data_IF_675413905279
#
_entry.id   IF_675413905279
#
_cell.length_a   1.000
_cell.length_b   1.000
_cell.length_c   1.000
_cell.angle_alpha   90.00
_cell.angle_beta   90.00
_cell.angle_gamma   90.00
#
_symmetry.space_group_name_H-M   'P 1'
#
loop_
_entity.id
_entity.type
_entity.pdbx_description
1 polymer ?
#
# COMPACT_ATOMS: atom_id res chain seq x y z
N UNK A 1 19.28 12.84 9.33
CA UNK A 1 18.17 12.70 8.27
C UNK A 1 17.73 14.19 7.96
N UNK A 2 18.15 14.17 6.98
CA UNK A 2 17.88 15.44 5.63
C UNK A 2 16.93 15.12 5.21
N UNK A 3 15.47 16.29 4.45
CA UNK A 3 15.27 16.08 3.11
C UNK A 3 14.68 17.18 2.70
N UNK A 4 14.21 17.27 1.54
CA UNK A 4 13.44 18.40 0.78
C UNK A 4 12.47 17.63 0.02
N UNK A 5 10.85 18.23 -0.57
CA UNK A 5 10.25 17.89 -1.17
C UNK A 5 9.73 19.22 -1.81
N UNK A 6 9.32 18.92 -3.61
CA UNK A 6 8.36 19.55 -3.96
C UNK A 6 7.25 19.00 -4.88
N UNK A 7 6.54 19.94 -4.75
CA UNK A 7 5.59 19.17 -5.47
C UNK A 7 4.47 20.20 -5.93
N UNK A 8 3.58 19.58 -7.26
CA UNK A 8 2.37 20.78 -7.60
C UNK A 8 1.51 19.78 -7.90
N UNK A 9 0.61 20.30 -7.84
CA UNK A 9 -1.07 19.97 -8.28
C UNK A 9 -2.13 21.06 -9.27
N UNK A 10 -2.20 20.29 -9.90
CA UNK A 10 -3.51 20.95 -11.05
C UNK A 10 -4.33 20.68 -11.40
N UNK A 11 -5.52 21.55 -11.59
CA UNK A 11 -6.89 20.99 -12.20
C UNK A 11 -7.39 21.86 -13.08
N UNK A 12 -8.08 21.38 -14.18
CA UNK A 12 -8.92 22.03 -15.38
C UNK A 12 -10.09 21.22 -15.45
N UNK A 13 -11.20 22.53 -15.27
CA UNK A 13 -12.36 21.40 -15.51
C UNK A 13 -12.64 21.88 -16.78
N UNK A 14 -12.81 20.77 -17.64
CA UNK A 14 -12.21 20.76 -19.53
C UNK A 14 -14.27 20.54 -19.72
N UNK A 15 -15.01 20.65 -19.02
CA UNK A 15 -16.42 21.33 -19.06
C UNK A 15 -17.27 21.45 -18.20
N UNK A 16 -18.17 21.64 -17.46
CA UNK A 16 -19.13 22.16 -16.34
C UNK A 16 -19.05 20.58 -15.42
N UNK A 17 -19.32 19.59 -16.39
CA UNK A 17 -19.36 17.99 -15.38
C UNK A 17 -18.08 17.16 -15.63
N UNK A 18 -16.49 17.54 -16.12
CA UNK A 18 -15.64 17.09 -16.05
C UNK A 18 -14.50 17.48 -15.77
N UNK A 19 -13.63 17.07 -15.13
CA UNK A 19 -12.21 17.49 -14.52
C UNK A 19 -10.88 16.57 -14.65
N UNK A 20 -9.85 17.06 -15.29
CA UNK A 20 -8.66 16.68 -15.33
C UNK A 20 -8.20 17.09 -14.41
N UNK A 21 -7.09 16.16 -13.61
CA UNK A 21 -6.06 16.35 -12.30
C UNK A 21 -4.84 16.11 -12.98
N UNK A 22 -3.81 16.48 -12.62
CA UNK A 22 -2.43 16.13 -13.05
C UNK A 22 -1.83 16.44 -11.40
N UNK A 23 -1.14 16.17 -10.99
CA UNK A 23 -0.01 16.00 -9.90
C UNK A 23 1.70 15.52 -10.17
N UNK A 24 2.36 16.23 -9.41
CA UNK A 24 4.05 15.82 -9.60
C UNK A 24 4.45 16.28 -8.55
N UNK A 25 5.17 15.34 -8.16
CA UNK A 25 6.49 15.59 -6.73
C UNK A 25 7.35 15.11 -7.05
N UNK A 26 8.86 16.11 -6.10
CA UNK A 26 10.12 15.37 -6.29
C UNK A 26 10.44 15.27 -4.75
N UNK A 27 10.86 14.20 -4.76
CA UNK A 27 11.43 14.36 -2.94
C UNK A 27 12.73 13.78 -3.11
N UNK A 28 13.79 14.35 -2.59
CA UNK A 28 15.57 13.80 -2.17
C UNK A 28 15.34 13.66 -0.65
N UNK A 29 15.60 12.73 -0.08
CA UNK A 29 15.98 12.06 1.30
C UNK A 29 17.18 11.59 1.84
N UNK A 30 18.25 11.93 2.70
CA UNK A 30 19.34 11.81 3.08
C UNK A 30 19.13 11.22 4.71
N UNK A 31 19.44 9.93 4.66
CA UNK A 31 19.11 9.35 6.06
C UNK A 31 20.89 8.61 6.43
N UNK A 32 20.88 9.02 7.77
CA UNK A 32 22.51 8.71 8.41
C UNK A 32 22.66 8.15 9.48
N UNK A 33 22.81 6.79 9.98
CA UNK A 33 22.67 5.92 11.23
C UNK A 33 24.34 5.69 11.79
N UNK A 34 24.62 5.29 12.74
CA UNK A 34 25.84 4.77 13.16
C UNK A 34 26.62 5.97 14.05
N UNK A 35 27.71 5.47 13.55
CA UNK A 35 29.28 6.23 14.63
C UNK A 35 29.83 6.99 13.69
N UNK A 36 30.43 7.72 14.10
CA UNK A 36 31.29 8.92 12.74
C UNK A 36 30.71 9.34 11.55
N UNK A 37 29.62 10.36 12.75
CA UNK A 37 28.17 10.94 11.21
C UNK A 37 29.22 11.57 10.01
N UNK A 38 30.45 12.34 10.50
CA UNK A 38 31.21 13.26 10.09
C UNK A 38 32.46 12.53 9.12
N UNK A 39 32.04 11.49 8.65
CA UNK A 39 33.24 10.78 7.47
C UNK A 39 32.10 9.83 6.57
N UNK A 40 32.95 9.79 5.58
CA UNK A 40 32.24 8.63 4.70
C UNK A 40 31.38 7.55 5.53
N UNK A 41 30.07 6.58 5.13
CA UNK A 41 30.71 5.53 5.71
C UNK A 41 31.07 4.56 5.83
N UNK A 42 31.98 4.04 5.22
CA UNK A 42 33.07 2.85 5.16
C UNK A 42 34.20 3.25 5.71
N UNK A 43 34.17 4.75 6.56
CA UNK A 43 35.18 4.92 7.41
C UNK A 43 34.98 4.43 9.23
N UNK A 44 33.36 3.90 9.00
CA UNK A 44 32.50 4.03 10.57
C UNK A 44 32.89 2.83 10.84
N UNK A 45 33.14 2.71 12.34
CA UNK A 45 32.72 0.98 12.84
C UNK A 45 31.19 -0.24 12.22
N UNK A 46 30.36 0.89 12.33
CA UNK A 46 28.81 0.58 11.54
C UNK A 46 28.22 1.79 11.16
N UNK A 47 27.52 1.91 10.12
CA UNK A 47 27.19 2.72 9.75
C UNK A 47 25.94 2.39 8.85
N UNK A 48 24.33 2.79 8.85
CA UNK A 48 23.62 2.74 7.97
C UNK A 48 23.56 4.53 7.34
N UNK A 49 23.55 4.21 5.62
CA UNK A 49 22.75 5.32 4.88
C UNK A 49 22.04 4.81 3.90
N UNK A 50 21.62 5.89 3.87
CA UNK A 50 20.62 6.16 2.35
C UNK A 50 20.23 7.46 2.01
N UNK A 51 20.38 7.25 0.21
CA UNK A 51 20.07 8.69 -0.01
C UNK A 51 18.95 8.15 -1.26
N UNK A 52 17.76 8.97 -1.25
CA UNK A 52 16.73 8.57 -2.35
C UNK A 52 16.39 9.63 -3.03
N UNK A 53 16.22 9.33 -3.97
CA UNK A 53 15.25 10.52 -4.77
C UNK A 53 14.12 9.78 -5.48
N UNK A 54 13.09 10.62 -5.29
CA UNK A 54 11.45 9.91 -6.04
C UNK A 54 11.22 10.71 -6.60
N UNK A 55 10.70 10.03 -7.75
CA UNK A 55 9.48 10.98 -9.06
C UNK A 55 8.40 10.42 -9.30
N UNK A 56 7.39 11.04 -8.76
CA UNK A 56 6.12 10.56 -8.87
C UNK A 56 4.71 11.90 -9.35
N UNK A 57 4.09 11.19 -9.68
CA UNK A 57 2.96 11.71 -10.36
C UNK A 57 1.55 11.18 -11.23
N UNK A 58 0.68 11.80 -11.36
CA UNK A 58 -0.46 11.05 -11.80
C UNK A 58 -1.06 12.32 -12.63
N UNK A 59 -2.36 11.41 -13.15
CA UNK A 59 -3.41 12.05 -14.21
C UNK A 59 -4.56 11.13 -13.83
N UNK A 60 -5.60 11.90 -13.47
CA UNK A 60 -7.07 11.53 -13.63
C UNK A 60 -8.05 12.74 -13.97
N UNK A 61 -8.59 11.69 -15.27
CA UNK A 61 -10.34 12.61 -15.32
C UNK A 61 -11.53 11.82 -14.86
N UNK A 62 -12.12 12.88 -14.12
CA UNK A 62 -13.47 12.44 -13.71
C UNK A 62 -14.49 13.12 -15.09
N UNK A 63 -15.48 12.32 -14.92
CA UNK A 63 -16.92 12.67 -15.37
C UNK A 63 -18.18 12.33 -14.83
N UNK A 64 -19.17 13.70 -14.04
CA UNK A 64 -20.26 13.34 -13.88
C UNK A 64 -21.33 13.76 -15.04
N UNK A 65 -22.34 12.89 -15.20
CA UNK A 65 -23.53 13.21 -16.13
C UNK A 65 -24.36 14.01 -15.77
N UNK A 66 -25.01 15.27 -16.58
CA UNK A 66 -25.45 16.09 -16.10
C UNK A 66 -26.81 16.02 -14.96
N UNK A 67 -27.82 14.25 -15.53
CA UNK A 67 -28.52 13.83 -14.89
C UNK A 67 -28.34 13.00 -13.46
N UNK A 68 -27.15 13.20 -12.79
CA UNK A 68 -26.40 12.67 -11.64
C UNK A 68 -26.30 11.10 -11.30
N UNK A 69 -26.79 10.70 -12.31
CA UNK A 69 -27.11 9.17 -12.36
C UNK A 69 -25.57 8.56 -12.83
N UNK A 70 -24.45 8.91 -13.41
CA UNK A 70 -23.25 8.41 -14.13
C UNK A 70 -22.13 9.34 -13.51
N UNK A 71 -21.13 8.93 -12.56
CA UNK A 71 -20.01 9.13 -12.84
C UNK A 71 -18.74 7.86 -12.97
N UNK A 72 -17.71 8.43 -13.89
CA UNK A 72 -16.64 7.71 -14.65
C UNK A 72 -15.02 8.07 -14.20
N UNK A 73 -14.59 7.65 -13.75
CA UNK A 73 -13.05 8.00 -13.74
C UNK A 73 -11.86 7.35 -14.69
N UNK A 74 -10.98 7.76 -15.06
CA UNK A 74 -9.78 7.33 -15.26
C UNK A 74 -8.88 7.87 -15.24
N UNK A 75 -7.34 7.32 -14.39
CA UNK A 75 -6.48 7.62 -13.74
C UNK A 75 -4.92 6.82 -13.89
N UNK A 76 -3.95 7.27 -14.31
CA UNK A 76 -2.66 6.14 -14.04
C UNK A 76 -1.93 7.46 -13.19
N UNK A 77 -1.02 6.55 -12.65
CA UNK A 77 -0.17 6.91 -11.69
C UNK A 77 1.38 6.30 -12.15
N UNK A 78 2.83 6.88 -11.67
CA UNK A 78 3.85 6.10 -11.80
C UNK A 78 4.60 6.89 -10.42
N UNK A 79 5.42 6.20 -9.68
CA UNK A 79 6.69 6.55 -9.08
C UNK A 79 7.67 5.98 -9.60
N UNK A 80 8.90 6.53 -9.24
CA UNK A 80 10.46 6.51 -9.53
C UNK A 80 11.36 6.40 -8.41
N UNK A 81 11.62 5.40 -7.99
CA UNK A 81 12.50 5.68 -6.86
C UNK A 81 14.13 4.95 -7.11
N UNK A 82 14.79 5.71 -7.23
CA UNK A 82 16.61 5.65 -6.96
C UNK A 82 17.33 5.74 -5.33
N UNK A 83 17.53 5.00 -4.88
CA UNK A 83 18.13 4.69 -3.58
C UNK A 83 19.78 4.20 -3.47
N UNK A 84 20.64 5.20 -3.28
CA UNK A 84 21.88 4.47 -2.43
C UNK A 84 21.78 4.79 -1.61
N UNK A 85 22.67 3.30 -1.12
CA UNK A 85 22.67 2.68 -0.05
C UNK A 85 23.79 2.39 0.56
N UNK A 86 24.26 2.22 1.66
CA UNK A 86 25.09 1.56 2.47
C UNK A 86 24.76 0.99 3.67
N UNK A 87 25.11 0.02 3.96
CA UNK A 87 25.05 -0.94 5.49
C UNK A 87 26.40 -1.76 5.28
N UNK A 88 27.10 -1.12 6.51
CA UNK A 88 28.28 -1.63 6.82
C UNK A 88 28.51 -1.49 8.24
N UNK A 89 29.69 -2.43 8.91
CA UNK A 89 30.56 -2.53 9.99
C UNK A 89 31.97 -3.12 9.51
N UNK A 90 32.41 -2.53 10.68
CA UNK A 90 34.40 -3.04 10.23
C UNK A 90 35.04 -2.51 9.52
N UNK A 91 34.22 -1.05 8.89
CA UNK A 91 34.85 -0.20 7.86
C UNK A 91 34.98 -0.87 6.35
N UNK A 92 33.56 -1.50 6.22
CA UNK A 92 33.51 -2.12 4.46
C UNK A 92 33.63 -1.38 3.58
N UNK A 93 34.21 -1.41 2.53
CA UNK A 93 34.68 -0.88 1.36
C UNK A 93 33.35 -1.33 0.67
N UNK A 94 33.14 -2.99 0.95
CA UNK A 94 32.20 -3.02 -0.04
C UNK A 94 30.74 -3.24 0.14
N UNK A 95 30.00 -2.84 1.35
CA UNK A 95 28.43 -2.62 1.86
C UNK A 95 27.66 -1.75 1.27
N UNK A 96 28.41 -0.98 -0.14
CA UNK A 96 27.73 -0.09 -1.12
C UNK A 96 26.73 -1.14 -1.69
N UNK A 97 25.32 -0.38 -1.82
CA UNK A 97 24.39 -0.97 -2.83
C UNK A 97 23.39 0.24 -3.48
N UNK A 98 22.78 -0.37 -4.43
CA UNK A 98 21.85 0.90 -5.40
C UNK A 98 20.65 -0.24 -5.55
N UNK A 99 19.40 0.55 -5.18
CA UNK A 99 18.29 -0.03 -5.34
C UNK A 99 17.14 1.20 -6.35
N UNK A 100 16.68 0.24 -7.74
CA UNK A 100 16.08 0.99 -8.13
C UNK A 100 14.11 0.72 -8.19
N UNK A 101 13.41 1.61 -8.34
CA UNK A 101 12.01 1.20 -7.82
C UNK A 101 11.15 1.73 -9.16
N UNK A 102 10.47 1.12 -10.14
CA UNK A 102 9.49 1.98 -10.94
C UNK A 102 7.98 0.65 -10.85
N UNK A 103 7.49 1.80 -9.99
CA UNK A 103 5.86 0.97 -9.71
C UNK A 103 4.74 2.23 -10.70
N UNK A 104 3.88 1.58 -11.69
CA UNK A 104 3.11 2.70 -12.18
C UNK A 104 1.76 1.76 -12.12
N UNK A 105 0.64 2.44 -11.70
CA UNK A 105 -0.77 1.58 -11.78
C UNK A 105 -1.54 2.83 -13.13
N UNK A 106 -2.65 1.82 -13.77
CA UNK A 106 -3.88 3.06 -14.70
C UNK A 106 -4.94 1.87 -13.76
N UNK A 107 -6.14 2.67 -14.15
CA UNK A 107 -7.17 2.11 -13.92
C UNK A 107 -8.62 3.04 -13.81
N UNK A 108 -9.91 2.28 -14.23
CA UNK A 108 -11.18 3.50 -14.29
C UNK A 108 -12.12 2.65 -13.78
N UNK A 109 -13.00 3.69 -13.22
CA UNK A 109 -13.89 3.42 -12.64
C UNK A 109 -15.37 4.09 -13.17
N UNK A 110 -16.41 3.05 -12.94
CA UNK A 110 -17.80 3.69 -13.22
C UNK A 110 -18.70 3.41 -11.88
N UNK A 111 -19.51 4.31 -11.68
CA UNK A 111 -21.01 4.56 -11.13
C UNK A 111 -22.14 4.92 -11.70
N UNK A 112 -23.27 4.05 -11.70
CA UNK A 112 -24.15 4.37 -11.90
C UNK A 112 -25.42 4.24 -10.57
N UNK A 113 -25.82 5.54 -10.03
CA UNK A 113 -26.43 5.61 -9.19
C UNK A 113 -28.36 5.20 -9.77
N UNK A 114 -29.05 4.30 -8.79
CA UNK A 114 -30.12 4.14 -8.96
C UNK A 114 -31.57 4.51 -8.32
N UNK A 115 -32.13 4.58 -8.87
CA UNK A 115 -33.46 5.61 -7.99
C UNK A 115 -33.58 4.17 -6.86
N UNK A 116 -34.05 3.36 -7.31
CA UNK A 116 -34.40 2.40 -6.22
C UNK A 116 -33.91 0.70 -7.01
N UNK A 117 -32.83 0.13 -6.37
CA UNK A 117 -32.50 -1.43 -6.86
C UNK A 117 -33.00 -2.21 -5.67
N UNK A 118 -33.70 -3.02 -5.70
CA UNK A 118 -34.55 -3.99 -5.15
C UNK A 118 -34.91 -3.31 -3.89
N UNK A 119 -34.50 -2.76 -3.42
CA UNK A 119 -35.36 -2.49 -1.99
C UNK A 119 -35.33 -0.97 -1.32
N UNK A 120 -34.24 -0.31 -2.16
CA UNK A 120 -33.66 1.09 -1.68
C UNK A 120 -33.12 1.70 -2.74
N UNK A 121 -32.34 3.44 -2.77
CA UNK A 121 -31.90 3.59 -3.68
C UNK A 121 -30.80 3.16 -3.59
N UNK A 122 -29.63 2.84 -4.48
CA UNK A 122 -28.08 2.51 -4.39
C UNK A 122 -27.58 2.80 -5.58
N UNK A 123 -26.11 3.11 -5.45
CA UNK A 123 -24.99 2.99 -5.75
C UNK A 123 -24.51 2.00 -6.58
N UNK A 124 -24.10 1.52 -7.66
CA UNK A 124 -23.53 0.27 -8.62
C UNK A 124 -22.44 0.80 -9.14
N UNK A 125 -20.95 0.20 -8.44
CA UNK A 125 -19.57 0.53 -8.65
C UNK A 125 -19.15 -0.89 -9.53
N UNK A 126 -18.36 -0.28 -10.69
CA UNK A 126 -17.79 -1.09 -11.48
C UNK A 126 -16.08 -0.71 -11.93
N UNK A 127 -15.23 -1.31 -11.49
CA UNK A 127 -13.65 -0.78 -12.42
C UNK A 127 -12.69 -2.14 -12.56
N UNK A 128 -11.99 -1.47 -13.15
CA UNK A 128 -10.60 -2.51 -13.43
C UNK A 128 -9.43 -1.65 -13.08
N UNK A 129 -8.37 -2.83 -12.85
CA UNK A 129 -7.15 -1.63 -12.29
C UNK A 129 -5.90 -2.23 -12.93
N UNK A 130 -5.07 -2.13 -13.42
CA UNK A 130 -3.17 -2.42 -13.77
C UNK A 130 -2.33 -1.85 -12.64
N UNK A 131 -1.57 -2.71 -12.22
CA UNK A 131 -0.82 -1.96 -11.41
C UNK A 131 0.88 -3.07 -11.80
N UNK A 132 1.84 -2.46 -12.01
CA UNK A 132 3.33 -3.03 -12.05
C UNK A 132 4.41 -2.27 -11.00
N UNK A 133 4.96 -3.21 -11.09
CA UNK A 133 6.24 -2.65 -9.93
C UNK A 133 7.18 -3.44 -10.46
N UNK A 134 8.20 -2.75 -10.93
CA UNK A 134 9.98 -3.54 -11.00
C UNK A 134 11.21 -2.78 -10.07
N UNK A 135 11.32 -3.18 -8.90
CA UNK A 135 12.05 -3.53 -7.88
C UNK A 135 13.58 -4.05 -9.34
N UNK A 136 14.59 -3.00 -8.78
CA UNK A 136 16.14 -4.09 -8.80
C UNK A 136 16.70 -3.53 -7.58
N UNK A 137 17.33 -4.27 -6.86
CA UNK A 137 18.34 -4.46 -5.73
C UNK A 137 19.13 -4.49 -5.97
N UNK A 138 20.55 -4.20 -5.84
CA UNK A 138 22.05 -4.84 -5.84
C UNK A 138 22.98 -4.08 -4.97
N UNK A 139 23.13 -5.71 -3.88
CA UNK A 139 24.28 -5.01 -2.88
C UNK A 139 25.29 -5.70 -3.36
N UNK A 140 26.42 -5.18 -4.12
CA UNK A 140 27.84 -5.94 -4.49
C UNK A 140 28.32 -6.88 -3.84
N UNK A 141 29.11 -6.07 -2.64
CA UNK A 141 29.86 -6.87 -1.06
C UNK A 141 29.12 -7.72 -0.73
N UNK A 142 27.96 -7.90 -0.97
CA UNK A 142 27.04 -9.28 -0.01
C UNK A 142 26.50 -10.05 -1.31
N UNK A 143 27.17 -9.88 -2.83
CA UNK A 143 26.72 -10.86 -3.90
C UNK A 143 25.16 -10.84 -3.69
N UNK A 144 24.37 -9.78 -3.14
CA UNK A 144 22.68 -10.04 -3.77
C UNK A 144 22.12 -9.13 -4.01
N UNK A 145 21.39 -9.63 -5.55
CA UNK A 145 20.97 -9.12 -6.37
C UNK A 145 19.32 -9.43 -6.32
N UNK A 146 18.41 -8.60 -6.45
CA UNK A 146 16.85 -8.70 -5.97
C UNK A 146 16.27 -8.50 -7.52
N UNK A 147 15.90 -8.75 -8.29
CA UNK A 147 15.38 -8.38 -9.95
C UNK A 147 13.64 -8.86 -9.74
N UNK A 148 12.97 -8.26 -9.58
CA UNK A 148 11.42 -8.81 -9.27
C UNK A 148 10.65 -7.60 -9.95
N UNK A 149 10.18 -8.38 -10.43
CA UNK A 149 8.51 -7.79 -11.99
C UNK A 149 7.39 -8.46 -11.03
N UNK A 150 6.82 -7.89 -10.55
CA UNK A 150 5.00 -7.77 -10.00
C UNK A 150 4.33 -7.06 -11.17
N UNK A 151 3.17 -7.97 -11.67
CA UNK A 151 1.96 -7.52 -12.41
C UNK A 151 0.91 -7.69 -11.67
N UNK A 152 -0.29 -6.85 -11.23
CA UNK A 152 -1.73 -7.63 -10.91
C UNK A 152 -2.61 -6.79 -11.64
N UNK A 153 -3.50 -7.32 -12.24
CA UNK A 153 -4.66 -7.00 -13.01
C UNK A 153 -5.58 -7.56 -11.76
N UNK A 154 -6.47 -6.38 -11.80
CA UNK A 154 -7.90 -6.25 -10.84
C UNK A 154 -8.98 -6.10 -11.69
N UNK A 155 -10.08 -6.61 -11.05
CA UNK A 155 -11.71 -6.27 -11.09
C UNK A 155 -12.11 -6.10 -9.97
N UNK A 156 -13.04 -5.03 -10.06
CA UNK A 156 -14.27 -5.17 -9.19
C UNK A 156 -15.76 -4.59 -9.08
N UNK A 157 -16.67 -5.13 -8.59
CA UNK A 157 -17.69 -4.83 -8.45
C UNK A 157 -18.62 -4.94 -7.25
N UNK A 158 -19.23 -3.37 -6.67
CA UNK A 158 -19.34 -3.18 -5.60
C UNK A 158 -21.07 -2.85 -5.59
N UNK A 159 -21.86 -3.09 -5.01
CA UNK A 159 -23.08 -1.79 -4.43
C UNK A 159 -23.50 -1.87 -3.27
N UNK A 160 -23.79 -0.13 -3.40
CA UNK A 160 -24.12 0.46 -1.77
C UNK A 160 -25.66 0.59 -1.94
N UNK A 161 -26.82 0.09 -1.07
CA UNK A 161 -27.98 0.58 -0.93
C UNK A 161 -28.04 1.95 0.32
N UNK A 162 -28.15 2.58 0.24
CA UNK A 162 -28.17 3.67 1.28
C UNK A 162 -29.73 4.54 1.58
N UNK A 163 -30.12 4.53 2.55
CA UNK A 163 -30.95 5.68 3.25
C UNK A 163 -30.54 6.65 3.94
N UNK A 164 -31.27 7.40 4.98
CA UNK A 164 -31.11 7.85 5.92
C UNK A 164 -30.29 7.50 7.38
N UNK A 165 -31.79 5.96 7.33
CA UNK A 165 -30.91 5.18 8.79
C UNK A 165 -30.12 4.11 8.76
N UNK A 166 -29.88 3.23 6.90
CA UNK A 166 -29.69 1.91 6.64
C UNK A 166 -28.47 2.37 5.74
N UNK A 167 -27.17 2.32 5.64
CA UNK A 167 -26.87 1.74 4.41
C UNK A 167 -26.20 0.28 4.25
N UNK A 168 -26.31 -0.77 3.57
CA UNK A 168 -25.53 -2.06 3.33
C UNK A 168 -24.64 -1.97 2.22
N UNK A 169 -23.16 -2.61 2.06
CA UNK A 169 -22.77 -2.22 0.53
C UNK A 169 -21.86 -3.93 0.69
N UNK A 170 -22.51 -4.41 -0.23
CA UNK A 170 -21.24 -5.93 -0.71
C UNK A 170 -20.53 -5.72 -1.56
N UNK A 171 -19.68 -5.88 -1.71
CA UNK A 171 -19.15 -6.26 -3.29
C UNK A 171 -17.66 -7.25 -2.97
N UNK A 172 -17.05 -7.14 -3.79
CA UNK A 172 -15.68 -8.46 -4.38
C UNK A 172 -14.75 -7.60 -5.75
N UNK A 173 -13.54 -8.12 -4.86
CA UNK A 173 -12.81 -7.81 -6.08
C UNK A 173 -11.90 -9.19 -6.16
N UNK A 174 -11.74 -9.23 -8.14
CA UNK A 174 -10.69 -10.37 -8.36
C UNK A 174 -9.68 -9.65 -8.62
N UNK A 175 -8.52 -10.54 -8.28
CA UNK A 175 -6.98 -9.82 -8.74
C UNK A 175 -6.43 -11.67 -9.05
N UNK A 176 -5.38 -10.67 -10.41
CA UNK A 176 -4.80 -11.97 -10.69
C UNK A 176 -2.69 -11.67 -10.76
N UNK A 177 -2.15 -12.16 -9.94
CA UNK A 177 -1.12 -11.87 -9.43
C UNK A 177 -0.28 -12.71 -10.47
N UNK A 178 1.31 -11.99 -10.81
CA UNK A 178 2.05 -12.48 -11.66
C UNK A 178 2.75 -13.99 -11.34
N UNK A 179 2.72 -13.74 -9.48
CA UNK A 179 3.25 -14.31 -8.92
C UNK A 179 2.77 -15.61 -8.12
N UNK A 180 1.37 -15.74 -8.47
CA UNK A 180 0.48 -16.52 -8.09
C UNK A 180 -0.52 -17.03 -8.97
N UNK A 181 -0.72 -18.62 -8.87
CA UNK A 181 -1.57 -19.49 -10.14
C UNK A 181 -2.73 -19.13 -10.41
N UNK A 182 -3.57 -18.51 -9.20
CA UNK A 182 -4.82 -18.74 -9.16
C UNK A 182 -5.38 -17.00 -9.20
N UNK A 183 -6.81 -17.22 -9.32
CA UNK A 183 -7.26 -15.88 -9.22
C UNK A 183 -7.49 -15.64 -7.90
N UNK A 184 -7.44 -14.29 -6.78
CA UNK A 184 -7.59 -13.90 -5.82
C UNK A 184 -8.91 -13.60 -5.84
N UNK A 185 -9.68 -13.80 -4.76
CA UNK A 185 -11.05 -13.51 -4.54
C UNK A 185 -11.23 -12.66 -3.16
N UNK A 186 -11.31 -10.92 -3.10
CA UNK A 186 -11.63 -10.53 -1.85
C UNK A 186 -12.76 -9.94 -1.72
N UNK A 187 -13.54 -10.57 -0.85
CA UNK A 187 -15.59 -9.98 -0.37
C UNK A 187 -15.02 -8.84 0.52
N UNK A 188 -16.02 -7.93 0.48
CA UNK A 188 -15.97 -6.65 1.27
C UNK A 188 -18.04 -6.51 2.00
N UNK A 189 -18.20 -6.54 3.09
CA UNK A 189 -19.20 -6.22 3.14
C UNK A 189 -19.92 -5.12 4.54
N UNK A 190 -20.17 -3.99 4.80
CA UNK A 190 -20.45 -3.18 5.42
C UNK A 190 -22.11 -3.02 5.84
N UNK A 191 -22.29 -3.09 6.85
CA UNK A 191 -23.70 -2.53 7.50
C UNK A 191 -23.43 -1.48 8.32
N UNK A 192 -23.87 -0.44 8.18
CA UNK A 192 -24.44 0.71 8.57
C UNK A 192 -25.86 0.83 9.54
N UNK A 193 -26.15 1.37 10.62
CA UNK A 193 -27.23 1.83 11.12
C UNK A 193 -27.14 3.30 12.07
N UNK A 194 -28.39 3.84 11.67
CA UNK A 194 -28.20 5.47 12.50
C UNK A 194 -29.61 5.49 12.83
N UNK A 195 -29.58 4.74 14.33
CA UNK A 195 -30.82 4.82 14.98
C UNK A 195 -31.14 6.20 15.21
N UNK A 196 -30.52 7.37 15.32
CA UNK A 196 -30.70 8.63 15.23
C UNK A 196 -30.01 9.65 14.30
N UNK A 197 -30.08 10.83 14.04
CA UNK A 197 -28.87 11.87 13.59
C UNK A 197 -27.88 11.57 14.74
N UNK A 198 -27.54 10.93 16.03
CA UNK A 198 -26.58 11.66 16.50
C UNK A 198 -25.61 10.62 17.00
N UNK A 199 -26.15 9.01 16.41
CA UNK A 199 -25.83 7.17 16.87
C UNK A 199 -25.17 7.25 15.55
N UNK A 200 -24.56 6.46 15.16
CA UNK A 200 -23.94 5.74 13.96
C UNK A 200 -22.95 4.53 14.50
N UNK A 201 -23.93 2.96 14.08
CA UNK A 201 -23.33 2.20 14.14
C UNK A 201 -23.05 1.24 13.19
N UNK A 202 -21.63 0.71 13.03
CA UNK A 202 -20.86 -0.01 11.71
C UNK A 202 -20.97 -1.11 11.85
N UNK A 203 -20.90 -1.79 10.91
CA UNK A 203 -20.52 -3.54 11.20
C UNK A 203 -19.78 -3.55 9.56
N UNK A 204 -18.54 -4.16 9.33
CA UNK A 204 -17.74 -3.97 7.90
C UNK A 204 -16.72 -5.43 8.53
N UNK A 205 -16.55 -6.45 7.30
CA UNK A 205 -16.42 -7.77 7.12
C UNK A 205 -15.45 -7.00 5.68
N UNK A 206 -14.18 -7.91 5.52
CA UNK A 206 -13.42 -7.46 4.31
C UNK A 206 -11.93 -8.62 4.49
N UNK A 207 -11.72 -8.82 3.48
CA UNK A 207 -10.34 -9.90 3.49
C UNK A 207 -9.69 -9.07 2.04
N UNK A 208 -8.26 -9.59 2.64
CA UNK A 208 -7.25 -9.08 1.77
C UNK A 208 -6.03 -10.46 1.80
N UNK A 209 -4.67 -9.63 0.82
CA UNK A 209 -3.86 -10.87 0.78
C UNK A 209 -2.84 -10.23 0.76
N UNK A 210 -1.20 -10.42 1.13
CA UNK A 210 -0.11 -10.26 1.11
C UNK A 210 0.58 -10.92 -0.12
N UNK A 211 1.55 -10.89 -1.49
CA UNK A 211 1.90 -11.39 -2.23
C UNK A 211 3.44 -11.70 -1.80
N UNK A 212 3.51 -13.31 -2.91
CA UNK A 212 4.42 -13.74 -2.32
C UNK A 212 5.40 -13.25 -3.17
N UNK A 213 6.30 -11.68 -2.23
CA UNK A 213 7.39 -10.97 -3.44
C UNK A 213 8.36 -10.75 -2.43
N UNK A 214 9.21 -9.80 -2.36
CA UNK A 214 10.22 -8.72 -1.88
C UNK A 214 9.61 -7.87 -1.41
N UNK A 215 9.39 -7.47 -0.20
CA UNK A 215 8.96 -5.98 -0.25
C UNK A 215 10.44 -5.17 0.49
N UNK A 216 10.43 -3.96 0.84
CA UNK A 216 11.61 -2.78 1.37
C UNK A 216 11.99 -3.39 2.52
N UNK A 217 11.13 -3.99 3.64
CA UNK A 217 12.01 -4.07 4.37
C UNK A 217 12.49 -6.00 4.38
N UNK A 218 12.57 -6.33 3.07
CA UNK A 218 13.49 -7.75 2.87
C UNK A 218 14.99 -6.80 2.20
N UNK A 219 15.00 -5.67 2.08
CA UNK A 219 15.68 -4.86 1.32
C UNK A 219 17.37 -4.45 2.02
N UNK A 220 16.57 -5.01 3.07
CA UNK A 220 17.45 -3.75 4.61
C UNK A 220 18.25 -4.89 5.07
N UNK A 221 19.94 -4.86 4.90
CA UNK A 221 20.80 -5.51 5.65
C UNK A 221 21.10 -4.98 6.80
N UNK A 222 20.63 -6.37 7.89
CA UNK A 222 20.92 -5.94 8.80
C UNK A 222 22.43 -5.88 9.37
N UNK A 223 22.95 -5.09 9.99
CA UNK A 223 24.92 -5.45 10.45
C UNK A 223 24.40 -5.14 12.31
N UNK A 224 24.05 -6.04 12.70
CA UNK A 224 23.94 -5.54 14.41
C UNK A 224 25.48 -6.20 15.28
N UNK A 225 26.36 -6.34 15.62
CA UNK A 225 27.50 -6.32 16.35
C UNK A 225 28.56 -7.16 15.21
N UNK A 226 28.24 -6.75 13.98
CA UNK A 226 29.76 -6.87 12.95
C UNK A 226 29.22 -8.47 11.96
N UNK A 227 27.47 -8.55 12.34
CA UNK A 227 27.66 -9.57 11.32
C UNK A 227 26.30 -8.69 10.59
N UNK A 228 26.25 -9.03 9.66
CA UNK A 228 25.23 -8.96 8.53
C UNK A 228 24.53 -9.90 8.13
N UNK A 229 22.72 -9.99 8.66
CA UNK A 229 21.70 -10.40 8.09
C UNK A 229 20.94 -9.96 6.91
N UNK A 230 20.18 -10.97 6.24
CA UNK A 230 20.29 -11.02 5.10
C UNK A 230 18.90 -11.65 4.82
N UNK A 231 17.92 -10.95 4.09
CA UNK A 231 16.50 -12.43 4.45
C UNK A 231 16.34 -12.61 2.56
N UNK A 232 16.09 -13.66 2.28
CA UNK A 232 15.53 -14.53 1.33
C UNK A 232 14.23 -14.76 1.05
N UNK A 233 13.92 -15.25 0.00
CA UNK A 233 12.17 -15.97 -0.13
C UNK A 233 12.39 -16.97 -0.24
N UNK A 234 11.66 -18.09 0.29
CA UNK A 234 11.26 -19.59 0.28
C UNK A 234 10.60 -19.38 -1.08
N UNK A 235 11.17 -20.59 -1.75
CA UNK A 235 10.99 -21.13 -3.66
C UNK A 235 9.27 -21.36 -3.41
N UNK A 236 8.77 -21.73 -2.66
CA UNK A 236 7.59 -22.47 -2.21
C UNK A 236 6.35 -21.53 -1.43
N UNK A 237 6.46 -20.14 -1.25
CA UNK A 237 6.15 -18.93 -0.38
C UNK A 237 5.06 -18.88 -1.43
N UNK A 238 3.87 -19.12 -0.37
CA UNK A 238 2.38 -18.66 -1.05
C UNK A 238 2.31 -17.17 -0.61
N UNK A 239 1.08 -16.50 -0.90
CA UNK A 239 -0.06 -15.11 -0.31
C UNK A 239 0.01 -15.57 1.45
N UNK A 240 0.34 -14.86 1.49
CA UNK A 240 -0.84 -14.41 3.17
C UNK A 240 -2.22 -13.88 3.10
N UNK A 241 -3.07 -14.72 3.91
CA UNK A 241 -4.49 -13.71 3.60
C UNK A 241 -5.01 -13.08 4.96
N UNK A 242 -5.69 -12.38 4.94
CA UNK A 242 -6.07 -11.73 5.81
C UNK A 242 -7.71 -11.72 5.73
N UNK A 243 -8.39 -12.15 7.15
CA UNK A 243 -9.94 -12.08 7.28
C UNK A 243 -10.69 -10.74 8.30
N UNK A 244 -11.22 -9.48 7.96
CA UNK A 244 -11.13 -8.72 9.35
C UNK A 244 -12.37 -8.35 9.95
N UNK A 245 -12.78 -8.30 10.66
CA UNK A 245 -14.48 -7.90 11.31
C UNK A 245 -14.09 -6.80 12.39
N UNK A 246 -14.91 -5.79 11.85
CA UNK A 246 -14.70 -4.71 12.83
C UNK A 246 -16.13 -4.29 13.04
N UNK A 247 -16.35 -3.50 14.28
CA UNK A 247 -17.55 -2.79 14.64
C UNK A 247 -17.08 -1.53 15.30
N UNK A 248 -18.38 -0.85 15.13
CA UNK A 248 -17.94 0.51 15.53
C UNK A 248 -19.42 1.53 16.42
N UNK A 249 -19.32 2.13 17.20
CA UNK A 249 -20.92 3.00 17.46
C UNK A 249 -19.83 4.35 18.51
N UNK A 250 -20.40 5.54 16.83
CA UNK A 250 -20.10 6.98 16.87
C UNK A 250 -21.76 7.61 17.43
N UNK A 251 -21.02 8.42 18.61
CA UNK A 251 -22.46 8.95 19.28
C UNK A 251 -21.95 10.41 19.86
N UNK A 252 -22.99 11.46 18.94
CA UNK A 252 -22.82 12.75 18.94
C UNK A 252 -23.80 12.99 20.44
N UNK A 253 -23.43 13.79 21.28
CA UNK A 253 -24.84 14.87 22.08
C UNK A 253 -23.96 16.40 22.35
N UNK A 254 -25.41 17.03 22.72
CA UNK A 254 -24.74 18.51 22.93
C UNK A 254 -25.76 18.89 23.60
N UNK A 255 -24.39 19.33 24.87
CA UNK A 255 -25.00 20.39 25.73
C UNK A 255 -24.74 21.23 25.86
N UNK A 256 -25.81 21.97 25.85
CA UNK A 256 -25.95 23.99 25.61
C UNK A 256 -24.72 23.96 24.74
N UNK A 257 -23.68 24.74 24.80
CA UNK A 257 -22.23 24.98 24.30
C UNK A 257 -21.30 24.12 24.06
N UNK A 258 -21.90 23.06 24.57
CA UNK A 258 -20.32 21.56 24.71
C UNK A 258 -20.98 20.71 23.51
N UNK A 259 -19.91 20.49 22.43
CA UNK A 259 -20.46 19.08 21.64
C UNK A 259 -19.39 18.10 22.44
N UNK A 260 -19.92 16.94 22.24
CA UNK A 260 -19.25 15.85 23.03
C UNK A 260 -19.26 14.47 21.55
N UNK A 261 -18.10 13.95 21.01
CA UNK A 261 -18.12 12.66 20.40
C UNK A 261 -17.67 11.61 21.03
N UNK A 262 -18.68 10.88 21.35
CA UNK A 262 -17.72 9.62 22.03
C UNK A 262 -17.90 8.51 21.07
N UNK A 263 -16.73 7.74 20.55
CA UNK A 263 -16.27 6.74 19.09
C UNK A 263 -15.65 5.85 20.31
N UNK A 264 -16.37 4.26 20.22
CA UNK A 264 -15.87 2.86 20.51
C UNK A 264 -16.02 2.12 19.08
N UNK A 265 -14.72 1.50 19.16
CA UNK A 265 -14.16 0.84 17.57
C UNK A 265 -13.50 -0.50 18.20
N UNK A 266 -13.89 -2.05 17.80
CA UNK A 266 -13.48 -3.18 18.13
C UNK A 266 -12.84 -3.67 17.04
N UNK A 267 -11.95 -4.51 16.45
CA UNK A 267 -11.84 -5.71 15.37
C UNK A 267 -10.95 -6.49 15.91
N UNK A 268 -10.97 -7.40 14.91
CA UNK A 268 -10.81 -8.97 14.71
C UNK A 268 -10.25 -9.27 13.73
N UNK A 269 -8.95 -9.53 13.10
CA UNK A 269 -7.89 -10.19 12.35
C UNK A 269 -7.79 -11.52 12.23
N UNK A 270 -7.97 -12.24 11.38
CA UNK A 270 -7.31 -13.61 11.44
C UNK A 270 -6.21 -13.57 10.14
N UNK A 271 -5.21 -13.57 10.44
CA UNK A 271 -3.96 -13.99 9.35
C UNK A 271 -3.93 -15.78 9.22
N UNK A 272 -3.91 -16.17 7.62
CA UNK A 272 -3.62 -17.10 7.41
C UNK A 272 -2.09 -17.24 6.52
N UNK A 273 -1.65 -18.30 6.42
CA UNK A 273 -0.49 -18.75 5.54
C UNK A 273 0.40 -17.28 6.16
N UNK A 274 0.94 -17.07 7.41
CA UNK A 274 1.76 -15.71 7.34
C UNK A 274 2.65 -16.03 7.54
N UNK A 275 3.40 -14.80 7.06
CA UNK A 275 5.20 -14.75 6.24
C UNK A 275 5.47 -14.85 8.10
N UNK A 276 6.53 -15.77 8.21
CA UNK A 276 7.50 -16.11 9.38
C UNK A 276 8.98 -15.22 8.79
N UNK A 277 9.89 -15.75 9.37
CA UNK A 277 11.51 -15.90 9.44
C UNK A 277 12.15 -17.07 9.97
N UNK A 278 13.03 -17.97 9.64
CA UNK A 278 13.96 -18.64 10.04
C UNK A 278 15.11 -18.24 10.76
N UNK A 279 15.81 -18.96 11.94
CA UNK A 279 16.36 -18.18 12.64
C UNK A 279 17.88 -18.05 12.05
N UNK A 280 18.08 -18.73 10.85
CA UNK A 280 18.67 -18.10 9.81
C UNK A 280 20.14 -19.00 9.79
N UNK A 281 20.40 -19.28 9.02
CA UNK A 281 21.83 -19.97 8.67
C UNK A 281 23.10 -19.13 8.26
N UNK A 282 24.40 -19.03 8.85
CA UNK A 282 25.33 -18.28 8.67
C UNK A 282 25.87 -19.39 7.16
N UNK A 283 26.56 -18.39 6.36
CA UNK A 283 26.91 -18.66 5.25
C UNK A 283 27.89 -17.59 5.17
N UNK A 284 29.37 -17.69 5.10
CA UNK A 284 30.41 -17.31 3.98
C UNK A 284 30.47 -16.02 5.19
N UNK A 285 29.78 -16.09 6.63
CA UNK A 285 30.47 -14.95 7.04
C UNK A 285 28.69 -14.30 7.47
N UNK A 286 27.89 -13.88 6.75
CA UNK A 286 26.38 -13.18 6.34
C UNK A 286 25.38 -14.69 7.10
N UNK A 287 24.37 -13.58 7.85
CA UNK A 287 22.91 -14.31 8.58
C UNK A 287 22.28 -14.93 7.29
N UNK A 288 21.89 -15.89 6.83
CA UNK A 288 20.92 -15.58 5.67
C UNK A 288 19.27 -16.46 6.56
N UNK A 289 18.72 -15.37 6.89
CA UNK A 289 16.71 -15.88 7.26
C UNK A 289 16.01 -16.00 5.71
N UNK A 290 15.37 -16.94 5.76
CA UNK A 290 14.50 -17.33 5.12
C UNK A 290 12.86 -17.12 5.47
N UNK A 291 12.08 -15.84 4.23
CA UNK A 291 11.13 -15.92 4.80
C UNK A 291 9.77 -17.15 4.10
N UNK A 292 9.10 -17.86 4.49
CA UNK A 292 8.15 -18.84 4.45
C UNK A 292 6.83 -18.42 5.10
N UNK A 293 5.82 -19.55 5.03
CA UNK A 293 4.49 -19.36 5.60
C UNK A 293 4.83 -20.20 6.76
N UNK A 294 4.16 -19.63 7.92
CA UNK A 294 3.99 -20.35 9.02
C UNK A 294 2.59 -20.98 9.53
#
# INVERSE_FOLDING_TARGET
IHGQTIGFRSFLKTTTYSKLTFEYHHMEEFRRGGDLLNRPPHEANVAEQTEHSINGGGLKYDYFSPNEKHSFNVFASAQHINRDSYYGGGQDLNAYGNTTDLNWMAGSQYVYSFGKCIFMPSDLTAGIEFNQDKLEDNMWGYHRTVDQKVNIGSAFLQNEWKNDHWGFLLGGRLDKHNLIDHIIFSPRANLRFNPTQNINLRLSYSSGFRAPQAFDEDLHVENVGGNVAMVELAKDLKEERSQSLSASADIYHRFGAFQINFLVEGFYTKLSDVFALTDGEVKDGILTRTRYNA
#
